data_IF_145898492330
#
_entry.id   IF_145898492330
#
_cell.length_a   1.000
_cell.length_b   1.000
_cell.length_c   1.000
_cell.angle_alpha   90.00
_cell.angle_beta   90.00
_cell.angle_gamma   90.00
#
_symmetry.space_group_name_H-M   'P 1'
#
loop_
_entity.id
_entity.type
_entity.pdbx_description
1 polymer ?
#
# COMPACT_ATOMS: atom_id res chain seq x y z
N UNK A 1 10.14 1.64 -15.41
CA UNK A 1 9.81 0.77 -14.20
C UNK A 1 9.38 -0.96 -15.04
N UNK A 2 7.86 -0.91 -15.08
CA UNK A 2 7.02 -1.80 -15.70
C UNK A 2 8.71 -2.47 -17.24
N UNK A 3 8.60 -2.05 -18.31
CA UNK A 3 9.82 -2.56 -18.86
C UNK A 3 11.26 -2.75 -18.25
N UNK A 4 11.56 -2.68 -17.15
CA UNK A 4 12.71 -3.02 -16.47
C UNK A 4 12.67 -3.94 -15.70
N UNK A 5 11.41 -4.55 -15.47
CA UNK A 5 11.27 -5.70 -14.78
C UNK A 5 10.40 -6.67 -15.96
N UNK A 6 10.28 -5.80 -17.05
CA UNK A 6 10.10 -6.91 -17.90
C UNK A 6 11.53 -7.48 -18.71
N UNK A 7 12.96 -6.55 -18.48
CA UNK A 7 14.02 -7.12 -19.35
C UNK A 7 14.97 -7.78 -17.95
N UNK A 8 14.63 -7.85 -16.62
CA UNK A 8 15.11 -8.95 -15.77
C UNK A 8 14.24 -10.15 -15.67
N UNK A 9 13.15 -10.15 -15.83
CA UNK A 9 12.24 -11.32 -16.01
C UNK A 9 12.86 -12.22 -18.17
N UNK A 10 13.34 -11.46 -18.83
CA UNK A 10 13.99 -12.48 -19.95
C UNK A 10 15.21 -12.45 -19.78
N UNK A 11 16.16 -11.59 -18.85
CA UNK A 11 17.37 -12.30 -18.30
C UNK A 11 17.74 -13.90 -17.56
N UNK A 12 16.36 -13.86 -17.14
CA UNK A 12 16.15 -14.75 -15.90
C UNK A 12 16.11 -16.41 -17.09
N UNK A 13 15.08 -15.68 -17.45
CA UNK A 13 14.56 -16.50 -18.72
C UNK A 13 15.74 -17.44 -19.58
N UNK A 14 15.88 -16.37 -20.44
CA UNK A 14 17.35 -16.61 -21.19
C UNK A 14 18.81 -17.23 -20.38
N UNK A 15 18.81 -16.73 -19.42
CA UNK A 15 20.29 -18.01 -18.59
C UNK A 15 19.56 -19.15 -17.92
N UNK A 16 18.17 -19.83 -18.34
CA UNK A 16 17.28 -20.61 -18.07
C UNK A 16 17.06 -21.25 -16.29
N UNK A 17 16.99 -20.14 -15.88
CA UNK A 17 16.96 -19.93 -14.19
C UNK A 17 15.61 -19.33 -13.87
N UNK A 18 14.49 -19.25 -14.64
CA UNK A 18 12.83 -18.90 -14.67
C UNK A 18 12.28 -20.08 -13.86
N UNK A 19 12.41 -21.36 -13.82
CA UNK A 19 12.14 -22.50 -13.41
C UNK A 19 12.11 -22.81 -12.11
N UNK A 20 13.52 -22.32 -12.10
CA UNK A 20 14.04 -22.37 -9.95
C UNK A 20 13.61 -21.30 -9.45
N UNK A 21 13.13 -20.04 -9.59
CA UNK A 21 13.26 -18.88 -9.37
C UNK A 21 11.96 -18.39 -8.73
N UNK A 22 12.21 -18.26 -7.53
CA UNK A 22 10.64 -17.49 -6.97
C UNK A 22 10.66 -15.86 -7.06
N UNK A 23 10.05 -15.33 -7.81
CA UNK A 23 9.70 -13.71 -7.85
C UNK A 23 9.07 -13.10 -6.53
N UNK A 24 9.21 -11.72 -6.26
CA UNK A 24 8.61 -11.23 -5.16
C UNK A 24 8.78 -9.90 -5.88
N UNK A 25 7.84 -9.34 -6.47
CA UNK A 25 7.41 -7.78 -6.87
C UNK A 25 6.51 -7.13 -5.58
N UNK A 26 7.29 -6.22 -5.12
CA UNK A 26 6.20 -4.95 -4.51
C UNK A 26 6.93 -3.65 -4.39
N UNK A 27 6.15 -2.68 -3.06
CA UNK A 27 6.59 -1.70 -3.30
C UNK A 27 7.21 -1.35 -1.48
N UNK A 28 8.22 -0.17 -1.38
CA UNK A 28 8.35 0.28 -0.07
C UNK A 28 7.43 0.58 0.84
N UNK A 29 6.44 1.93 0.14
CA UNK A 29 5.91 2.60 0.51
C UNK A 29 4.26 2.96 -0.58
N UNK A 30 3.68 3.80 -0.23
CA UNK A 30 2.54 4.91 -1.16
C UNK A 30 3.45 5.46 -2.02
N UNK A 31 2.30 6.49 -2.64
CA UNK A 31 3.02 7.21 -3.31
C UNK A 31 3.49 8.58 -2.94
N UNK A 32 4.36 9.32 -3.36
CA UNK A 32 4.10 11.02 -2.70
C UNK A 32 2.87 11.91 -3.37
N UNK A 33 1.84 11.45 -2.65
CA UNK A 33 1.18 12.27 -2.56
C UNK A 33 0.31 12.63 -1.22
N UNK A 34 -0.46 13.59 -0.74
CA UNK A 34 -1.64 13.76 0.07
C UNK A 34 -2.19 12.62 0.11
N UNK A 35 -2.07 12.59 1.73
CA UNK A 35 -2.12 11.04 2.51
C UNK A 35 -1.28 9.67 2.36
N UNK A 36 -0.85 9.74 1.23
CA UNK A 36 -0.16 9.04 0.78
C UNK A 36 1.68 8.78 1.41
N UNK A 37 2.80 8.65 0.92
CA UNK A 37 3.53 8.25 1.58
C UNK A 37 4.32 9.49 2.96
N UNK A 38 5.02 8.82 3.95
CA UNK A 38 4.94 9.14 5.62
C UNK A 38 3.45 9.06 6.41
N UNK A 39 2.54 8.74 5.91
CA UNK A 39 1.47 8.80 6.41
C UNK A 39 0.93 7.04 6.76
N UNK A 40 0.00 6.75 7.84
CA UNK A 40 -0.23 5.54 7.83
C UNK A 40 -1.74 4.92 7.28
N UNK A 41 -2.24 6.07 6.54
CA UNK A 41 -3.31 6.10 5.78
C UNK A 41 -3.73 4.92 4.46
N UNK A 42 -5.13 4.67 4.32
CA UNK A 42 -5.36 3.88 3.14
C UNK A 42 -5.02 4.42 2.03
N UNK A 43 -5.26 5.93 1.67
CA UNK A 43 -5.10 6.85 1.03
C UNK A 43 -6.10 6.36 -0.61
N UNK A 44 -7.00 5.73 -0.62
CA UNK A 44 -7.58 5.55 -1.82
C UNK A 44 -6.95 4.10 -2.54
N UNK A 45 -6.85 3.22 -1.34
CA UNK A 45 -5.90 1.87 -2.00
C UNK A 45 -4.44 2.24 -2.17
N UNK A 46 -3.47 2.98 -1.55
CA UNK A 46 -2.36 3.01 -2.21
C UNK A 46 -0.92 3.51 -1.14
N UNK A 47 -2.00 3.86 0.12
CA UNK A 47 -0.57 4.27 1.04
C UNK A 47 0.42 3.58 1.69
N UNK A 48 -0.80 2.46 2.40
CA UNK A 48 -0.34 1.59 3.27
C UNK A 48 -0.63 -0.11 2.71
N UNK A 49 -1.65 0.19 1.83
CA UNK A 49 -1.51 -0.92 0.57
C UNK A 49 -0.78 -1.11 -0.34
N UNK A 50 -0.03 -1.34 -0.96
CA UNK A 50 1.09 -1.40 -1.61
C UNK A 50 0.84 -2.61 -2.58
N UNK A 51 1.16 -3.29 -3.96
CA UNK A 51 1.02 -4.35 -4.68
C UNK A 51 1.68 -5.21 -3.66
N UNK A 52 1.28 -6.24 -4.10
CA UNK A 52 2.42 -7.46 -3.65
C UNK A 52 2.46 -8.51 -4.73
N UNK A 53 3.30 -9.27 -5.36
CA UNK A 53 3.05 -10.41 -6.34
C UNK A 53 3.77 -10.94 -6.07
N UNK A 54 3.75 -12.37 -6.11
CA UNK A 54 4.65 -13.43 -5.75
C UNK A 54 4.46 -14.47 -6.55
N UNK A 55 5.46 -14.68 -7.80
CA UNK A 55 5.81 -15.96 -8.45
C UNK A 55 6.33 -17.19 -8.25
N UNK A 56 6.27 -18.31 -7.76
CA UNK A 56 6.56 -19.43 -7.87
C UNK A 56 6.81 -20.17 -8.91
N UNK A 57 7.44 -20.97 -9.28
CA UNK A 57 7.58 -21.75 -10.60
C UNK A 57 5.79 -23.38 -10.50
N UNK A 58 5.66 -23.44 -9.47
CA UNK A 58 4.48 -24.56 -9.34
C UNK A 58 3.69 -23.29 -8.81
N UNK A 59 3.42 -22.07 -8.77
CA UNK A 59 2.12 -21.50 -8.45
C UNK A 59 1.25 -21.24 -9.50
N UNK A 60 0.16 -21.25 -9.37
CA UNK A 60 -1.15 -20.94 -10.22
C UNK A 60 -1.21 -19.45 -10.09
N UNK A 61 -1.65 -18.72 -11.21
CA UNK A 61 -2.67 -17.44 -11.28
C UNK A 61 -3.69 -17.41 -10.18
N UNK A 62 -3.26 -16.67 -9.52
CA UNK A 62 -4.45 -16.56 -8.15
C UNK A 62 -4.59 -14.76 -7.78
N UNK A 63 -5.88 -14.57 -7.61
CA UNK A 63 -5.70 -13.60 -6.38
C UNK A 63 -6.22 -13.43 -5.16
N UNK A 64 -5.14 -13.28 -3.96
CA UNK A 64 -5.39 -14.01 -2.36
C UNK A 64 -5.70 -12.60 -1.54
N UNK A 65 -7.06 -13.07 -1.56
CA UNK A 65 -7.46 -11.92 -0.46
C UNK A 65 -7.03 -12.70 0.66
N UNK A 66 -5.87 -11.57 1.38
CA UNK A 66 -4.84 -11.75 2.24
C UNK A 66 -4.52 -10.74 3.30
N UNK A 67 -4.65 -10.67 4.68
CA UNK A 67 -3.98 -9.22 5.35
C UNK A 67 -2.72 -10.03 5.51
N UNK A 68 -1.74 -8.77 4.53
CA UNK A 68 -0.23 -9.62 4.49
C UNK A 68 0.39 -8.24 4.55
N UNK A 69 2.18 -8.07 5.01
CA UNK A 69 2.58 -7.46 5.48
C UNK A 69 4.24 -7.42 4.91
N UNK A 70 5.32 -6.66 4.95
CA UNK A 70 6.73 -6.70 4.19
C UNK A 70 6.99 -7.21 5.40
N UNK A 71 7.14 -7.70 6.53
CA UNK A 71 7.13 -8.22 7.58
C UNK A 71 7.45 -9.88 6.84
N UNK A 72 6.50 -10.33 6.32
CA UNK A 72 6.07 -12.07 5.85
C UNK A 72 7.49 -12.02 4.94
N UNK A 73 8.03 -11.27 3.97
CA UNK A 73 8.92 -10.95 3.15
C UNK A 73 10.24 -11.67 3.84
N UNK A 74 10.57 -11.85 4.64
CA UNK A 74 11.84 -12.01 4.87
C UNK A 74 11.51 -13.51 5.57
N UNK A 75 10.52 -13.87 6.50
CA UNK A 75 10.10 -15.25 6.57
C UNK A 75 9.84 -16.35 5.35
N UNK A 76 9.46 -15.70 4.41
CA UNK A 76 9.07 -16.23 3.11
C UNK A 76 10.32 -16.58 2.53
N UNK A 77 11.24 -16.12 1.99
CA UNK A 77 12.40 -16.03 1.52
C UNK A 77 13.03 -17.33 2.23
N UNK A 78 13.31 -17.46 3.64
CA UNK A 78 14.16 -18.79 4.55
C UNK A 78 13.72 -19.39 4.36
N UNK A 79 12.09 -19.70 4.22
CA UNK A 79 11.11 -20.81 4.00
C UNK A 79 11.15 -21.62 2.51
N UNK A 80 11.41 -20.48 1.90
CA UNK A 80 11.69 -21.06 0.47
C UNK A 80 12.94 -22.12 0.41
N UNK A 81 14.03 -21.66 0.89
CA UNK A 81 14.92 -21.71 1.23
C UNK A 81 15.66 -23.20 2.38
N UNK A 82 14.62 -23.90 2.73
CA UNK A 82 14.80 -24.43 3.67
C UNK A 82 15.68 -24.13 4.89
N UNK A 83 15.30 -23.09 5.29
CA UNK A 83 16.63 -22.21 6.30
C UNK A 83 15.82 -21.99 7.32
N UNK A 84 16.19 -22.30 8.57
CA UNK A 84 15.14 -21.90 9.94
C UNK A 84 15.48 -20.28 10.46
N UNK A 85 14.47 -20.15 11.09
CA UNK A 85 14.64 -18.57 11.47
C UNK A 85 15.50 -18.34 12.19
N UNK A 86 16.76 -17.69 12.12
CA UNK A 86 17.46 -17.05 13.24
C UNK A 86 17.50 -16.87 14.73
N UNK A 87 17.87 -17.79 15.55
CA UNK A 87 17.83 -17.29 16.87
C UNK A 87 19.21 -16.46 17.73
N UNK A 88 19.36 -15.05 17.89
CA UNK A 88 19.79 -14.20 18.48
C UNK A 88 19.00 -12.97 19.12
N UNK A 89 20.22 -12.65 19.68
CA UNK A 89 19.55 -11.35 20.93
C UNK A 89 20.18 -9.98 20.23
N UNK A 90 19.69 -8.97 20.10
CA UNK A 90 20.56 -7.73 19.97
C UNK A 90 21.28 -7.06 21.35
N UNK A 91 22.57 -6.61 21.24
CA UNK A 91 23.48 -6.53 22.41
C UNK A 91 22.53 -5.94 23.84
N UNK A 92 21.56 -4.70 23.35
CA UNK A 92 21.28 -4.07 24.32
C UNK A 92 19.62 -4.58 24.65
N UNK A 93 19.24 -5.45 24.16
CA UNK A 93 17.91 -6.03 24.86
C UNK A 93 17.51 -7.29 25.53
N UNK A 94 18.54 -7.78 25.83
CA UNK A 94 18.79 -8.76 26.95
C UNK A 94 17.79 -10.35 26.55
N UNK A 95 16.93 -9.97 25.42
CA UNK A 95 15.91 -11.21 25.48
C UNK A 95 16.37 -11.41 23.66
N UNK A 96 16.24 -12.41 22.89
CA UNK A 96 16.16 -12.92 21.77
C UNK A 96 14.75 -12.23 21.22
N UNK A 97 15.85 -11.71 19.53
CA UNK A 97 14.61 -11.20 18.62
C UNK A 97 13.53 -12.21 18.51
N UNK A 98 12.33 -11.73 18.24
CA UNK A 98 10.94 -11.71 17.58
C UNK A 98 10.75 -11.71 16.32
N UNK A 99 10.15 -12.61 15.86
CA UNK A 99 9.83 -12.03 14.16
C UNK A 99 8.41 -11.95 14.00
N UNK A 100 7.39 -11.30 13.60
CA UNK A 100 6.33 -10.90 13.80
C UNK A 100 5.78 -11.49 12.82
N UNK A 101 6.51 -11.66 11.54
CA UNK A 101 6.44 -11.98 10.10
C UNK A 101 5.81 -13.28 10.06
N UNK A 102 5.23 -13.84 8.77
CA UNK A 102 4.70 -15.12 8.66
C UNK A 102 4.91 -15.65 7.49
N UNK A 103 5.67 -16.99 7.10
CA UNK A 103 5.89 -17.44 5.59
C UNK A 103 4.78 -17.13 4.82
N UNK A 104 4.63 -16.93 3.42
CA UNK A 104 3.46 -16.50 2.81
C UNK A 104 3.41 -17.66 1.65
N UNK A 105 4.37 -18.95 1.94
CA UNK A 105 4.49 -19.92 0.84
C UNK A 105 2.74 -21.02 0.75
N UNK A 106 2.44 -20.86 2.26
CA UNK A 106 1.17 -22.01 2.76
C UNK A 106 0.03 -21.26 1.73
N UNK A 107 -0.03 -19.61 1.72
CA UNK A 107 -1.36 -19.22 1.11
C UNK A 107 -0.98 -19.20 -0.87
N UNK A 108 0.45 -19.22 -1.06
CA UNK A 108 0.65 -19.67 -2.46
C UNK A 108 0.29 -21.13 -3.03
N UNK A 109 -0.48 -22.00 -2.51
CA UNK A 109 -0.99 -23.77 -2.66
C UNK A 109 -2.09 -22.82 -2.62
N UNK A 110 -2.84 -23.91 -3.52
CA UNK A 110 -4.49 -23.47 -3.84
C UNK A 110 -5.31 -24.18 -3.17
N UNK A 111 -4.79 -24.81 -1.74
CA UNK A 111 -5.89 -25.39 -0.64
C UNK A 111 -5.36 -25.19 0.73
N UNK A 112 -5.30 -23.74 0.86
CA UNK A 112 -4.82 -22.98 2.07
C UNK A 112 -6.20 -22.44 2.74
N UNK A 113 -6.31 -22.48 4.22
CA UNK A 113 -7.00 -21.61 4.62
C UNK A 113 -6.91 -20.14 4.86
N UNK A 114 -7.17 -19.38 3.63
CA UNK A 114 -7.35 -18.11 3.83
C UNK A 114 -7.90 -17.64 5.13
N UNK A 115 -8.46 -18.09 5.69
CA UNK A 115 -8.65 -17.80 7.03
C UNK A 115 -7.64 -17.14 8.23
N UNK A 116 -7.01 -17.99 8.40
CA UNK A 116 -5.56 -17.25 8.86
C UNK A 116 -5.13 -16.09 8.68
N UNK A 117 -4.81 -16.04 7.54
CA UNK A 117 -4.52 -14.14 6.65
C UNK A 117 -5.59 -13.44 6.67
N UNK A 118 -6.97 -13.73 6.40
CA UNK A 118 -8.22 -13.05 6.02
C UNK A 118 -8.11 -11.90 7.60
N UNK A 119 -8.14 -12.28 8.95
CA UNK A 119 -8.46 -11.96 9.77
C UNK A 119 -7.20 -11.46 11.01
N UNK A 120 -6.41 -12.21 10.50
CA UNK A 120 -4.92 -11.44 11.65
C UNK A 120 -4.93 -9.94 11.70
N UNK A 121 -4.24 -9.54 12.71
CA UNK A 121 -3.21 -8.38 12.73
C UNK A 121 -2.44 -7.92 11.47
N UNK A 122 -2.63 -6.57 11.32
CA UNK A 122 -1.41 -5.60 10.68
C UNK A 122 -1.15 -4.39 11.14
N UNK A 123 -0.01 -4.52 11.16
CA UNK A 123 0.83 -3.87 12.63
C UNK A 123 1.53 -2.88 11.46
N UNK A 124 1.38 -1.64 11.80
CA UNK A 124 2.32 -0.73 11.22
C UNK A 124 3.12 0.45 12.46
N UNK A 125 3.93 0.83 12.06
CA UNK A 125 5.17 2.21 12.50
C UNK A 125 5.82 2.99 11.98
N UNK A 126 5.28 4.04 12.34
CA UNK A 126 6.19 5.49 11.87
C UNK A 126 7.09 6.07 12.96
N UNK A 127 8.23 6.35 13.25
CA UNK A 127 8.73 6.98 14.07
C UNK A 127 9.22 8.58 13.50
N UNK A 128 10.03 8.49 12.59
CA UNK A 128 10.86 9.95 11.54
C UNK A 128 10.54 9.72 9.88
N UNK A 129 10.51 10.48 9.49
CA UNK A 129 10.96 10.76 8.12
C UNK A 129 12.05 11.16 7.70
N UNK A 130 12.32 12.16 7.60
CA UNK A 130 13.36 13.45 7.74
C UNK A 130 13.64 13.49 9.63
N UNK A 131 15.70 13.62 9.93
CA UNK A 131 15.37 14.13 11.32
C UNK A 131 14.96 14.92 11.49
N UNK A 132 14.31 16.17 11.33
CA UNK A 132 13.73 16.87 11.33
C UNK A 132 11.89 16.69 11.97
N UNK A 133 11.40 15.58 11.17
CA UNK A 133 10.43 15.48 11.27
C UNK A 133 9.52 14.14 12.35
N UNK A 134 9.64 14.80 13.37
CA UNK A 134 9.23 14.24 14.46
C UNK A 134 7.45 13.50 14.65
N UNK A 135 7.35 12.71 13.79
CA UNK A 135 5.74 12.94 14.64
C UNK A 135 5.42 11.15 14.61
N UNK A 136 5.39 10.64 15.38
CA UNK A 136 5.51 9.17 15.39
C UNK A 136 4.26 8.83 15.77
N UNK A 137 3.64 7.48 15.04
CA UNK A 137 2.15 6.94 15.15
C UNK A 137 2.64 5.30 15.09
N UNK A 138 1.63 4.69 15.55
CA UNK A 138 1.35 3.41 15.56
C UNK A 138 0.36 2.77 14.93
N UNK A 139 -0.15 1.75 14.12
CA UNK A 139 -1.46 1.64 13.75
C UNK A 139 -1.56 0.14 13.39
N UNK A 140 -2.97 -0.37 13.54
CA UNK A 140 -3.02 -2.03 13.56
C UNK A 140 -4.20 -1.99 12.60
N UNK A 141 -4.32 -2.45 11.64
CA UNK A 141 -5.66 -3.30 11.30
C UNK A 141 -5.51 -4.09 11.38
N UNK A 142 -6.89 -4.71 12.01
CA UNK A 142 -7.77 -6.16 11.92
C UNK A 142 -9.61 -6.59 11.26
N UNK A 143 -8.80 -7.35 9.99
CA UNK A 143 -10.22 -7.00 9.15
C UNK A 143 -10.28 -5.96 8.20
N UNK A 144 -11.31 -5.19 8.37
CA UNK A 144 -12.11 -3.83 8.23
C UNK A 144 -11.65 -2.85 8.98
N UNK A 145 -11.54 -3.02 10.12
CA UNK A 145 -11.19 -2.14 11.30
C UNK A 145 -9.70 -2.02 11.49
N UNK A 146 -9.64 -0.66 11.43
CA UNK A 146 -8.14 -0.16 11.51
C UNK A 146 -8.29 1.33 12.61
N UNK A 147 -7.55 1.40 13.56
CA UNK A 147 -7.11 2.46 14.65
C UNK A 147 -5.06 2.90 14.34
N UNK A 148 -5.19 4.27 14.45
CA UNK A 148 -3.71 5.04 14.46
C UNK A 148 -3.54 5.34 15.61
N UNK A 149 -2.56 5.45 16.35
CA UNK A 149 -2.19 6.30 17.41
C UNK A 149 -1.25 7.36 16.76
N UNK A 150 -1.97 8.56 17.05
CA UNK A 150 -0.75 9.53 16.26
C UNK A 150 -0.18 9.90 18.18
N UNK A 151 1.12 9.67 18.38
CA UNK A 151 1.57 10.14 19.61
C UNK A 151 2.17 11.48 19.87
N UNK A 152 2.58 12.07 18.63
CA UNK A 152 2.78 13.78 18.90
C UNK A 152 1.52 14.37 17.99
N UNK A 153 0.52 13.84 18.61
CA UNK A 153 -1.00 15.01 17.87
C UNK A 153 -0.97 16.18 18.11
N UNK A 154 -0.59 16.92 19.04
CA UNK A 154 -0.70 18.38 19.53
C UNK A 154 0.23 18.85 18.38
N UNK A 155 0.76 18.59 17.85
CA UNK A 155 1.82 18.72 16.75
C UNK A 155 1.20 18.87 15.65
N UNK A 156 1.36 19.93 14.36
CA UNK A 156 1.03 19.93 13.69
C UNK A 156 1.67 18.67 12.40
N UNK A 157 1.07 17.86 11.98
CA UNK A 157 1.83 16.80 10.86
C UNK A 157 3.18 17.81 9.64
N UNK A 158 4.07 16.93 10.12
CA UNK A 158 5.21 17.76 9.09
C UNK A 158 4.94 17.33 7.89
N UNK A 159 5.69 18.11 6.94
CA UNK A 159 5.65 17.56 5.73
C UNK A 159 7.11 17.82 5.16
N UNK A 160 7.57 16.92 4.23
CA UNK A 160 8.91 16.51 3.95
C UNK A 160 8.96 17.21 2.75
N UNK A 161 11.07 17.89 2.41
CA UNK A 161 11.08 18.77 1.36
C UNK A 161 10.87 18.51 0.27
N UNK A 162 10.74 17.62 -0.16
CA UNK A 162 10.66 16.69 -1.24
C UNK A 162 9.29 17.03 -1.84
N UNK A 163 8.64 16.41 -1.06
CA UNK A 163 7.53 16.62 -1.23
C UNK A 163 6.10 17.68 -1.21
N UNK A 164 6.69 18.63 -0.01
CA UNK A 164 6.51 20.32 0.08
C UNK A 164 6.83 20.84 -1.43
N UNK A 165 8.19 20.66 -1.81
CA UNK A 165 8.93 20.89 -3.18
C UNK A 165 7.50 20.72 -4.72
N UNK A 166 6.76 19.72 -4.33
CA UNK A 166 6.23 18.97 -5.70
C UNK A 166 5.66 19.94 -6.11
N UNK A 167 4.98 19.96 -7.25
CA UNK A 167 3.88 20.51 -8.01
C UNK A 167 2.19 20.45 -7.66
N UNK A 168 2.39 19.16 -6.45
CA UNK A 168 0.93 18.65 -5.93
C UNK A 168 0.58 19.98 -4.64
N UNK A 169 1.74 19.89 -4.41
CA UNK A 169 1.65 20.78 -2.72
C UNK A 169 1.85 22.51 -2.85
N UNK A 170 2.27 22.62 -4.34
CA UNK A 170 3.17 23.89 -3.94
C UNK A 170 2.07 24.51 -4.82
N UNK A 171 1.97 24.13 -6.06
CA UNK A 171 1.44 24.53 -7.13
C UNK A 171 1.20 26.71 -7.18
N UNK A 172 1.67 27.65 -7.21
CA UNK A 172 1.99 28.91 -7.65
C UNK A 172 1.94 29.45 -8.99
N UNK A 173 0.98 29.42 -9.77
CA UNK A 173 1.23 30.30 -10.92
C UNK A 173 1.61 31.67 -10.90
N UNK A 174 2.95 31.67 -10.55
CA UNK A 174 3.66 33.15 -10.59
C UNK A 174 4.90 33.24 -10.99
N UNK A 175 5.34 32.35 -11.96
CA UNK A 175 6.53 32.05 -12.79
C UNK A 175 5.88 32.52 -14.15
N UNK A 176 6.31 33.72 -14.33
CA UNK A 176 6.76 33.75 -16.82
C UNK A 176 7.52 33.09 -16.61
N UNK A 177 8.09 31.57 -16.23
CA UNK A 177 8.99 31.19 -17.52
C UNK A 177 8.39 30.45 -18.24
N UNK A 178 8.36 31.02 -19.52
CA UNK A 178 8.01 30.59 -20.76
C UNK A 178 9.02 28.88 -20.63
N UNK A 179 8.91 27.86 -20.14
CA UNK A 179 9.29 26.44 -20.98
C UNK A 179 8.55 26.89 -22.75
N UNK A 180 9.69 27.40 -23.46
CA UNK A 180 9.91 26.95 -24.58
C UNK A 180 9.74 25.76 -25.22
N UNK A 181 8.53 25.19 -24.90
CA UNK A 181 8.74 23.52 -26.21
C UNK A 181 9.44 24.13 -27.22
N UNK A 182 11.11 24.04 -27.30
CA UNK A 182 11.73 23.96 -28.04
C UNK A 182 11.39 23.19 -28.82
N UNK A 183 10.11 23.50 -30.30
CA UNK A 183 10.27 22.83 -31.61
C UNK A 183 11.57 22.42 -31.80
N UNK A 184 12.27 20.99 -31.33
CA UNK A 184 13.66 20.67 -31.68
C UNK A 184 14.34 19.38 -31.21
N UNK A 185 13.45 18.48 -31.82
CA UNK A 185 14.28 17.41 -32.12
C UNK A 185 14.50 16.32 -30.75
N UNK A 186 13.26 15.62 -30.83
CA UNK A 186 13.29 13.99 -30.99
C UNK A 186 12.09 13.37 -31.52
N UNK A 187 12.49 13.13 -32.73
CA UNK A 187 12.11 12.61 -34.23
C UNK A 187 11.02 11.66 -33.66
N UNK A 188 9.53 11.38 -34.00
CA UNK A 188 8.50 10.78 -34.01
C UNK A 188 8.93 9.75 -34.99
N UNK A 189 9.85 8.78 -35.19
CA UNK A 189 10.27 8.22 -36.28
C UNK A 189 11.01 7.36 -36.16
N UNK A 190 9.76 5.62 -35.12
CA UNK A 190 10.03 4.93 -35.16
C UNK A 190 8.66 3.85 -34.83
N UNK A 191 7.22 4.70 -35.09
CA UNK A 191 6.19 3.90 -34.97
C UNK A 191 5.54 3.52 -36.44
N UNK A 192 6.20 3.34 -37.61
CA UNK A 192 5.72 3.67 -38.77
C UNK A 192 6.42 2.32 -39.52
N UNK A 193 6.76 1.85 -38.65
CA UNK A 193 7.79 0.19 -39.38
C UNK A 193 7.21 -0.71 -38.89
N UNK A 194 6.37 -1.10 -37.98
CA UNK A 194 5.74 -2.16 -37.04
C UNK A 194 4.71 -3.25 -37.29
N UNK A 195 4.04 -2.22 -38.61
CA UNK A 195 2.51 -2.56 -39.03
C UNK A 195 2.06 -2.82 -40.63
N UNK A 196 3.27 -2.92 -41.02
CA UNK A 196 2.88 -3.31 -42.87
C UNK A 196 3.82 -4.51 -43.00
N UNK A 197 3.51 -5.71 -41.90
CA UNK A 197 4.07 -7.04 -42.21
C UNK A 197 2.96 -8.39 -41.94
N UNK A 198 1.69 -8.31 -42.33
CA UNK A 198 0.53 -8.99 -42.10
C UNK A 198 0.45 -9.06 -43.20
N UNK A 199 0.10 -9.86 -44.00
CA UNK A 199 -0.46 -10.45 -45.49
C UNK A 199 -1.31 -10.12 -45.08
N UNK A 200 -2.61 -9.64 -46.43
CA UNK A 200 -3.93 -9.95 -46.47
C UNK A 200 -4.74 -11.49 -46.90
N UNK A 201 -5.53 -11.64 -46.21
CA UNK A 201 -6.40 -12.68 -46.86
C UNK A 201 -7.74 -12.47 -46.48
N UNK A 202 -8.71 -12.51 -47.46
CA UNK A 202 -9.87 -11.51 -48.26
C UNK A 202 -10.95 -11.79 -47.25
N UNK A 203 -11.76 -11.11 -47.14
CA UNK A 203 -13.36 -11.03 -46.51
C UNK A 203 -13.95 -11.28 -47.94
N UNK A 204 -14.62 -12.69 -47.79
CA UNK A 204 -16.14 -12.95 -48.59
C UNK A 204 -17.54 -13.10 -48.04
N UNK A 205 -18.19 -12.45 -48.10
CA UNK A 205 -19.40 -12.58 -48.49
C UNK A 205 -20.33 -12.96 -47.42
N UNK A 206 -20.95 -12.43 -46.79
CA UNK A 206 -22.39 -13.42 -45.43
C UNK A 206 -24.09 -13.31 -46.59
N UNK A 207 -23.80 -14.44 -47.24
CA UNK A 207 -24.72 -14.83 -47.35
C UNK A 207 -25.64 -16.17 -47.16
N UNK A 208 -26.92 -16.22 -46.41
CA UNK A 208 -27.39 -17.60 -46.64
C UNK A 208 -27.04 -19.10 -45.72
N UNK A 209 -27.81 -19.52 -44.73
CA UNK A 209 -28.37 -20.18 -44.83
C UNK A 209 -29.44 -20.84 -43.55
N UNK A 210 -29.92 -21.53 -43.55
CA UNK A 210 -31.31 -21.40 -42.99
C UNK A 210 -31.40 -22.08 -41.39
N UNK A 211 -32.92 -21.90 -41.18
CA UNK A 211 -34.13 -22.02 -39.90
C UNK A 211 -33.97 -23.41 -39.34
N UNK A 212 -34.20 -23.23 -37.95
CA UNK A 212 -35.04 -24.33 -37.08
C UNK A 212 -34.60 -25.24 -36.12
N UNK A 213 -34.83 -24.80 -35.56
CA UNK A 213 -35.50 -26.17 -34.08
C UNK A 213 -35.59 -25.96 -32.82
N UNK A 214 -36.74 -26.37 -32.04
CA UNK A 214 -37.13 -25.63 -30.48
C UNK A 214 -37.16 -26.96 -29.91
N UNK A 215 -36.52 -26.94 -28.91
CA UNK A 215 -37.45 -27.37 -28.08
C UNK A 215 -36.62 -27.73 -26.29
N UNK A 216 -37.10 -27.05 -25.41
CA UNK A 216 -37.20 -27.51 -23.45
C UNK A 216 -36.19 -27.65 -23.11
N UNK A 217 -36.13 -27.23 -21.64
CA UNK A 217 -34.89 -27.10 -20.21
C UNK A 217 -35.90 -28.31 -19.18
N UNK A 218 -35.12 -28.42 -18.08
CA UNK A 218 -34.38 -27.47 -17.26
C UNK A 218 -33.46 -28.19 -16.89
N UNK A 219 -31.91 -28.44 -16.57
CA UNK A 219 -31.25 -28.68 -15.19
C UNK A 219 -30.14 -28.26 -15.51
N UNK A 220 -29.82 -27.03 -13.78
CA UNK A 220 -28.85 -26.86 -13.25
C UNK A 220 -27.73 -27.18 -13.60
N UNK A 221 -26.46 -26.90 -14.57
CA UNK A 221 -25.17 -27.42 -14.17
C UNK A 221 -24.54 -26.00 -14.47
N UNK A 222 -23.33 -25.67 -13.26
CA UNK A 222 -22.22 -24.99 -13.37
C UNK A 222 -21.25 -25.06 -14.24
N UNK A 223 -21.20 -24.07 -15.21
CA UNK A 223 -19.71 -24.06 -15.79
C UNK A 223 -19.29 -23.18 -17.06
N UNK A 224 -18.49 -22.30 -16.48
CA UNK A 224 -17.40 -21.74 -17.13
C UNK A 224 -17.91 -20.79 -18.89
N UNK A 225 -17.32 -20.00 -18.77
CA UNK A 225 -16.73 -19.10 -20.22
C UNK A 225 -17.78 -17.83 -20.26
N UNK A 226 -17.35 -16.55 -19.64
CA UNK A 226 -17.60 -15.53 -20.47
C UNK A 226 -16.46 -14.86 -20.70
N UNK A 227 -16.12 -14.50 -21.54
CA UNK A 227 -15.13 -13.86 -21.92
C UNK A 227 -14.66 -12.36 -21.24
N UNK A 228 -13.96 -12.74 -20.81
CA UNK A 228 -13.20 -11.31 -20.11
C UNK A 228 -12.98 -10.16 -21.43
N UNK A 229 -13.98 -9.70 -21.97
CA UNK A 229 -13.94 -8.62 -22.30
C UNK A 229 -12.67 -7.49 -22.13
N UNK A 230 -11.85 -6.96 -22.70
CA UNK A 230 -10.74 -6.17 -21.94
C UNK A 230 -11.22 -5.02 -21.97
N UNK A 231 -10.87 -4.19 -21.06
CA UNK A 231 -11.96 -2.83 -21.17
C UNK A 231 -10.50 -2.12 -21.64
N UNK A 232 -10.63 -2.11 -23.34
CA UNK A 232 -10.10 -1.21 -23.96
C UNK A 232 -11.03 0.06 -23.90
N UNK A 233 -9.88 0.93 -22.86
CA UNK A 233 -10.97 2.26 -22.92
C UNK A 233 -10.56 2.81 -21.36
N UNK A 234 -10.61 1.95 -20.09
CA UNK A 234 -10.47 2.96 -19.26
C UNK A 234 -8.73 3.52 -18.95
N UNK A 235 -7.68 2.80 -19.11
CA UNK A 235 -6.59 3.56 -19.42
C UNK A 235 -6.11 4.67 -19.87
N UNK A 236 -6.59 5.05 -21.17
CA UNK A 236 -6.00 5.71 -22.12
C UNK A 236 -6.81 7.33 -21.87
N UNK A 237 -8.50 6.66 -20.94
CA UNK A 237 -8.89 8.14 -20.83
C UNK A 237 -8.45 9.48 -19.92
N UNK A 238 -7.65 8.56 -19.45
CA UNK A 238 -7.12 9.26 -18.18
C UNK A 238 -5.93 10.37 -18.46
N UNK A 239 -5.59 9.84 -19.85
CA UNK A 239 -3.85 10.63 -20.26
C UNK A 239 -4.61 11.90 -21.50
N UNK A 240 -5.28 11.34 -21.54
CA UNK A 240 -5.77 12.25 -23.32
C UNK A 240 -7.35 13.33 -22.72
N UNK A 241 -7.63 13.06 -21.58
CA UNK A 241 -8.74 13.82 -20.90
C UNK A 241 -8.39 14.90 -20.02
N UNK A 242 -6.82 15.67 -20.57
CA UNK A 242 -6.46 16.43 -19.49
C UNK A 242 -6.63 16.72 -18.17
N UNK A 243 -6.03 15.84 -17.75
CA UNK A 243 -6.42 15.61 -15.73
C UNK A 243 -5.70 16.34 -15.37
N UNK A 244 -4.03 16.18 -15.88
CA UNK A 244 -2.85 17.14 -15.47
C UNK A 244 -3.31 18.48 -15.65
N UNK A 245 -4.19 19.04 -16.38
CA UNK A 245 -4.49 20.56 -16.86
C UNK A 245 -5.49 21.18 -16.01
N UNK A 246 -6.03 20.22 -15.21
CA UNK A 246 -7.35 20.66 -13.90
C UNK A 246 -6.25 21.05 -12.60
N UNK A 247 -5.10 20.20 -12.03
CA UNK A 247 -4.80 21.03 -10.89
C UNK A 247 -3.53 22.53 -11.41
N UNK A 248 -3.75 23.07 -11.92
CA UNK A 248 -3.18 24.72 -12.27
C UNK A 248 -2.52 25.46 -11.05
N UNK A 249 -3.29 25.05 -9.88
CA UNK A 249 -2.80 25.47 -8.61
C UNK A 249 -2.89 24.46 -7.36
N UNK A 250 -1.50 24.55 -6.77
CA UNK A 250 -1.27 23.37 -5.73
C UNK A 250 -2.26 23.69 -4.10
N UNK A 251 -1.86 22.59 -3.92
CA UNK A 251 -2.78 22.89 -2.23
C UNK A 251 -2.52 23.78 -1.50
N UNK A 252 -1.36 23.98 -1.10
CA UNK A 252 -0.98 25.49 -0.45
C UNK A 252 -1.70 26.56 -1.02
N UNK A 253 -1.24 26.48 -2.06
CA UNK A 253 -1.97 27.92 -2.48
C UNK A 253 -3.72 28.26 -3.04
N UNK A 254 -4.55 27.14 -3.31
CA UNK A 254 -5.81 26.68 -3.43
C UNK A 254 -6.17 27.44 -1.67
N UNK A 255 -5.34 26.43 -0.93
CA UNK A 255 -6.23 27.22 0.50
C UNK A 255 -5.72 28.35 1.40
N UNK A 256 -4.62 28.68 0.96
CA UNK A 256 -4.54 30.57 1.03
C UNK A 256 -5.48 31.02 0.37
N UNK A 257 -6.03 31.32 -0.83
CA UNK A 257 -6.82 31.89 -1.87
C UNK A 257 -8.22 30.89 -0.88
N UNK A 258 -8.69 30.85 -0.10
CA UNK A 258 -9.62 29.88 0.27
C UNK A 258 -10.83 29.19 -0.89
N UNK A 259 -9.72 28.77 -2.12
CA UNK A 259 -10.59 28.17 -3.19
C UNK A 259 -10.75 26.71 -2.23
N UNK A 260 -11.81 25.88 -2.78
CA UNK A 260 -11.77 24.10 -2.88
C UNK A 260 -10.81 23.64 -3.02
N UNK A 261 -10.47 22.46 -2.15
CA UNK A 261 -8.77 21.61 -2.76
C UNK A 261 -9.48 20.28 -3.32
N UNK A 262 -10.92 20.33 -3.73
CA UNK A 262 -11.27 19.12 -4.54
C UNK A 262 -10.68 17.48 -3.43
N UNK A 263 -10.37 17.79 -2.58
CA UNK A 263 -9.79 16.81 -1.66
C UNK A 263 -10.84 16.67 -0.61
N UNK A 264 -10.70 15.08 -0.17
CA UNK A 264 -11.72 15.16 1.21
C UNK A 264 -11.28 15.26 2.63
N UNK A 265 -10.62 16.53 2.80
CA UNK A 265 -9.90 17.22 4.10
C UNK A 265 -9.24 18.47 3.51
N UNK A 266 -8.95 19.27 4.73
CA UNK A 266 -8.96 20.73 4.55
C UNK A 266 -7.22 20.38 5.11
N UNK A 267 -6.27 21.74 4.91
CA UNK A 267 -4.81 21.48 5.21
C UNK A 267 -4.79 21.48 6.81
N UNK A 268 -5.98 22.00 7.18
CA UNK A 268 -6.23 21.70 8.97
C UNK A 268 -6.42 20.88 9.54
N UNK A 269 -7.07 20.02 8.99
CA UNK A 269 -7.54 18.39 9.10
C UNK A 269 -6.11 17.63 8.79
N UNK A 270 -5.70 18.13 8.01
CA UNK A 270 -4.61 16.64 7.42
C UNK A 270 -3.08 17.27 8.56
N UNK A 271 -2.80 18.89 9.08
CA UNK A 271 -2.15 19.08 10.34
C UNK A 271 -2.45 18.42 11.46
N UNK A 272 -3.81 18.90 11.64
CA UNK A 272 -4.11 18.55 12.96
C UNK A 272 -5.06 17.88 13.13
N UNK A 273 -4.10 16.46 13.79
CA UNK A 273 -4.93 15.41 13.89
C UNK A 273 -5.48 14.74 15.54
N UNK A 274 -6.52 13.73 15.58
CA UNK A 274 -6.90 13.13 17.05
C UNK A 274 -5.61 12.58 17.02
N UNK A 275 -5.38 12.58 18.84
CA UNK A 275 -4.78 10.96 19.14
C UNK A 275 -4.87 10.01 18.63
N UNK A 276 -6.37 9.82 18.87
CA UNK A 276 -6.94 8.08 18.29
C UNK A 276 -7.75 8.29 16.87
N UNK A 277 -7.50 7.94 16.26
CA UNK A 277 -8.35 7.76 14.16
C UNK A 277 -8.53 6.43 14.50
N UNK A 278 -9.94 5.95 14.57
CA UNK A 278 -10.83 4.95 14.19
C UNK A 278 -11.32 4.81 12.67
N UNK A 279 -10.97 3.81 11.75
CA UNK A 279 -11.61 3.78 10.62
C UNK A 279 -12.31 2.05 10.85
N UNK A 280 -13.27 2.55 9.80
CA UNK A 280 -13.75 1.32 8.91
C UNK A 280 -13.41 1.34 7.44
N UNK A 281 -13.11 0.37 6.91
CA UNK A 281 -12.37 -0.05 5.90
C UNK A 281 -12.95 -0.11 4.64
N UNK A 282 -14.20 0.12 4.31
CA UNK A 282 -15.00 -0.28 2.93
C UNK A 282 -14.77 0.22 1.52
N UNK A 283 -14.59 -0.63 0.81
CA UNK A 283 -13.97 -0.40 -0.17
C UNK A 283 -12.41 0.48 -0.93
N UNK A 284 -11.42 -0.74 0.50
CA UNK A 284 -10.67 0.17 0.82
C UNK A 284 -10.08 2.00 1.03
N UNK A 285 -11.42 2.34 1.58
CA UNK A 285 -11.35 4.00 1.80
C UNK A 285 -11.53 3.94 3.09
N UNK A 286 -11.04 4.87 3.49
CA UNK A 286 -11.46 5.03 4.98
C UNK A 286 -12.57 5.91 5.95
N UNK A 287 -13.24 4.99 6.15
CA UNK A 287 -14.52 5.86 6.82
C UNK A 287 -14.66 5.70 8.49
N UNK A 288 -14.15 7.44 8.72
CA UNK A 288 -14.22 7.65 10.29
C UNK A 288 -15.24 7.16 10.73
N UNK A 289 -14.86 6.34 12.44
CA UNK A 289 -15.77 5.37 13.16
C UNK A 289 -15.67 6.47 14.16
N UNK A 290 -17.11 6.84 14.83
CA UNK A 290 -17.27 7.47 16.52
C UNK A 290 -16.23 6.65 17.53
N UNK A 291 -15.50 7.17 18.22
CA UNK A 291 -14.82 6.58 19.46
C UNK A 291 -16.06 5.51 19.90
N UNK A 292 -15.59 4.44 19.60
CA UNK A 292 -16.96 3.30 20.15
C UNK A 292 -15.59 2.31 21.06
N UNK A 293 -15.86 2.44 21.92
CA UNK A 293 -14.85 2.23 22.95
C UNK A 293 -14.34 0.84 23.51
N UNK A 294 -15.78 -0.43 22.91
CA UNK A 294 -15.68 -1.60 22.78
C UNK A 294 -14.60 -1.70 21.42
N UNK A 295 -14.52 -1.61 20.94
CA UNK A 295 -13.90 -2.13 19.87
C UNK A 295 -12.72 -1.72 19.29
N UNK A 296 -12.15 -0.45 20.22
CA UNK A 296 -10.58 0.43 20.44
C UNK A 296 -10.33 -0.02 21.43
N UNK A 297 -10.77 -0.99 22.52
CA UNK A 297 -10.10 -1.70 24.03
C UNK A 297 -9.01 -3.00 23.19
N UNK A 298 -10.23 -3.53 22.51
CA UNK A 298 -9.93 -5.34 21.97
C UNK A 298 -8.76 -4.53 20.85
N UNK A 299 -8.93 -3.68 19.95
CA UNK A 299 -7.76 -3.52 18.76
C UNK A 299 -6.31 -2.83 19.05
N UNK A 300 -6.86 -1.93 20.23
CA UNK A 300 -5.54 -0.73 21.15
C UNK A 300 -4.86 -2.23 22.02
N UNK A 301 -5.69 -3.10 22.90
CA UNK A 301 -4.44 -4.50 23.13
C UNK A 301 -3.51 -4.96 22.41
N UNK A 302 -4.10 -5.75 21.16
CA UNK A 302 -3.09 -5.87 20.16
C UNK A 302 -1.84 -5.11 19.79
N UNK A 303 -2.27 -3.98 19.59
CA UNK A 303 -1.07 -2.56 19.01
C UNK A 303 -0.29 -2.64 20.44
N UNK A 304 -0.79 -2.63 21.55
CA UNK A 304 -0.08 -2.14 22.69
C UNK A 304 1.56 -4.28 23.11
N UNK A 305 0.41 -4.88 22.33
CA UNK A 305 1.13 -6.01 23.05
C UNK A 305 1.90 -6.49 21.79
N UNK A 306 1.94 -5.70 20.47
CA UNK A 306 2.78 -6.15 19.91
C UNK A 306 3.79 -5.41 19.87
N UNK A 307 3.57 -4.02 20.24
CA UNK A 307 4.84 -2.98 20.78
C UNK A 307 5.81 -3.51 21.74
N UNK A 308 5.00 -4.09 22.83
CA UNK A 308 5.84 -5.21 23.64
C UNK A 308 6.75 -5.78 23.25
N UNK A 309 6.18 -6.68 22.24
CA UNK A 309 6.68 -8.09 22.12
C UNK A 309 7.71 -7.51 21.08
N UNK A 310 7.83 -6.64 20.34
CA UNK A 310 8.82 -6.09 19.14
C UNK A 310 9.90 -4.66 19.72
N UNK A 311 9.80 -4.85 21.30
CA UNK A 311 10.89 -3.62 22.02
C UNK A 311 10.52 -2.12 21.71
N UNK A 312 9.62 -1.78 21.29
CA UNK A 312 8.98 -0.31 20.73
C UNK A 312 9.47 0.36 21.87
N UNK A 313 10.11 1.25 21.70
CA UNK A 313 10.61 2.21 22.78
C UNK A 313 9.69 3.36 22.86
N UNK A 314 8.98 3.40 22.06
CA UNK A 314 7.48 4.43 22.10
C UNK A 314 6.43 4.06 23.14
N UNK A 315 6.91 2.60 23.42
CA UNK A 315 5.46 2.19 23.95
C UNK A 315 4.43 2.58 25.13
N UNK A 316 5.02 3.24 26.02
CA UNK A 316 4.64 4.29 26.64
C UNK A 316 4.45 5.48 26.60
N UNK A 317 4.94 6.06 25.58
CA UNK A 317 5.17 7.72 25.26
C UNK A 317 3.63 7.63 24.37
N UNK A 318 3.00 9.41 24.87
CA UNK A 318 3.13 10.34 25.34
C UNK A 318 3.10 10.56 26.78
N UNK A 319 2.14 9.63 27.34
CA UNK A 319 1.51 9.72 28.81
C UNK A 319 2.71 9.30 29.89
N UNK A 320 3.31 8.03 29.31
CA UNK A 320 4.09 7.47 30.55
C UNK A 320 5.81 6.99 30.01
N UNK A 321 6.33 6.98 31.19
CA UNK A 321 8.13 6.60 30.90
C UNK A 321 8.37 4.98 30.85
N UNK A 322 8.90 4.77 29.89
CA UNK A 322 9.18 3.30 30.08
C UNK A 322 10.66 3.05 30.81
N UNK A 323 10.38 2.56 32.12
CA UNK A 323 11.23 2.31 33.28
C UNK A 323 11.63 0.41 32.98
N UNK A 324 12.76 0.42 33.25
CA UNK A 324 13.20 -0.82 33.29
C UNK A 324 13.88 -1.38 31.83
N UNK A 325 13.76 -3.25 31.48
CA UNK A 325 14.31 -3.35 30.53
C UNK A 325 15.53 -3.18 30.25
N UNK A 326 16.12 -3.63 31.34
CA UNK A 326 17.71 -3.39 30.98
C UNK A 326 18.39 -4.69 31.86
N UNK A 327 19.65 -5.03 31.81
CA UNK A 327 19.94 -6.69 32.23
C UNK A 327 19.92 -6.23 33.64
N UNK A 328 19.97 -5.43 34.00
CA UNK A 328 19.77 -5.32 35.84
C UNK A 328 18.09 -5.09 36.34
N UNK A 329 17.52 -4.87 35.46
CA UNK A 329 16.24 -4.19 35.68
C UNK A 329 15.26 -4.91 34.62
N UNK A 330 14.86 -6.08 34.73
CA UNK A 330 14.58 -6.85 33.21
C UNK A 330 12.53 -6.74 33.47
N UNK A 331 11.93 -6.45 34.40
CA UNK A 331 11.16 -5.96 34.55
C UNK A 331 10.52 -4.46 34.05
N UNK A 332 9.89 -4.74 32.73
CA UNK A 332 9.65 -3.41 32.22
C UNK A 332 8.11 -2.98 32.33
N UNK A 333 8.03 -1.83 32.87
CA UNK A 333 6.69 -0.75 33.53
C UNK A 333 6.48 0.76 32.33
N UNK A 334 5.13 0.97 32.74
CA UNK A 334 4.65 2.67 32.08
C UNK A 334 4.68 3.18 33.03
N UNK A 335 5.46 4.11 33.50
CA UNK A 335 4.93 4.69 34.91
C UNK A 335 4.61 6.40 34.71
N UNK A 336 3.30 6.46 34.88
CA UNK A 336 2.64 8.03 34.51
C UNK A 336 3.57 9.27 34.68
N UNK A 337 3.44 10.47 33.61
CA UNK A 337 3.86 11.40 33.84
C UNK A 337 2.65 12.37 34.30
N UNK A 338 1.74 11.83 34.43
CA UNK A 338 1.10 12.87 35.04
C UNK A 338 1.26 14.43 34.11
N UNK A 339 1.28 14.54 32.81
CA UNK A 339 1.23 15.92 31.79
C UNK A 339 0.44 16.21 31.02
N UNK A 340 -0.93 15.84 31.90
CA UNK A 340 -2.54 16.52 31.11
C UNK A 340 -2.58 15.65 29.84
N UNK A 341 -2.48 14.77 29.91
CA UNK A 341 -3.09 13.82 28.40
C UNK A 341 -3.78 12.99 29.07
N UNK A 342 -4.09 12.75 30.46
CA UNK A 342 -4.85 11.86 30.91
C UNK A 342 -6.34 13.14 31.41
N UNK A 343 -7.64 12.92 30.90
CA UNK A 343 -8.49 13.54 31.25
C UNK A 343 -8.77 13.44 32.65
#
# INVERSE_FOLDING_TARGET
>A
MDQGVGLIIREAESAGLLENTMIIFTSDNGPPFPDGRTNLYEAGKICVQIPLIVSTPTGTKSIVDASVTLLDIFPTILDWFDVPLPRYSLKHKGKPVEFTGTSLLPILKSESPQSEFSTRPVFMSHSLHEITMYYPMRAVRIGEVKIIQNLSWRLPFPIDEDFYMSPTFQMSRSSKRKYELREGGIRWGMYKLALNQVPNEKEGDLRSLPSGLSLEGPHRMVQETSEIQRPEGAAVDCVERGGFHKFREGMLNRTKEHKSLNWHKTLKDYYFRERWETFLIEDFREKRLPENLTILQTVFHELQDWQWRTDDPWVCYPDKVLEGGTVDEPKRSCLPLLNSYYP
#
